data_IF_660391331569
#
_entry.id   IF_660391331569
#
_cell.length_a   1.000
_cell.length_b   1.000
_cell.length_c   1.000
_cell.angle_alpha   90.00
_cell.angle_beta   90.00
_cell.angle_gamma   90.00
#
_symmetry.space_group_name_H-M   'P 1'
#
loop_
_entity.id
_entity.type
_entity.pdbx_description
1 polymer ?
#
# COMPACT_ATOMS: atom_id res chain seq x y z
N UNK A 1 2.11 4.25 10.00
CA UNK A 1 1.13 5.52 9.28
C UNK A 1 1.24 6.51 9.64
N UNK A 2 0.06 6.46 10.70
CA UNK A 2 -0.26 8.28 10.59
C UNK A 2 0.80 8.91 11.14
N UNK A 3 2.42 8.39 11.77
CA UNK A 3 3.78 9.20 11.64
C UNK A 3 4.00 10.14 10.33
N UNK A 4 4.04 8.62 9.46
CA UNK A 4 4.53 9.41 8.00
C UNK A 4 3.33 10.52 7.18
N UNK A 5 2.11 10.11 7.72
CA UNK A 5 1.31 10.85 6.89
C UNK A 5 1.20 11.96 7.41
N UNK A 6 1.73 12.53 8.89
CA UNK A 6 1.90 13.68 9.55
C UNK A 6 3.15 15.48 9.02
N UNK A 7 3.76 13.89 8.22
CA UNK A 7 5.43 14.38 7.81
C UNK A 7 5.65 14.56 6.46
N UNK A 8 4.69 13.91 6.32
CA UNK A 8 4.84 13.91 4.42
C UNK A 8 3.07 14.18 3.39
N UNK A 9 2.29 14.29 4.42
CA UNK A 9 1.14 14.63 3.56
C UNK A 9 0.98 16.04 4.03
N UNK A 10 -0.36 16.15 3.71
CA UNK A 10 -1.05 17.81 4.30
C UNK A 10 -1.86 17.76 5.29
N UNK A 11 -2.13 18.99 5.68
CA UNK A 11 -3.17 18.72 6.89
C UNK A 11 -4.68 18.61 6.68
N UNK A 12 -5.43 17.93 5.55
CA UNK A 12 -6.40 17.20 5.61
C UNK A 12 -6.48 15.72 4.81
N UNK A 13 -4.88 15.24 5.37
CA UNK A 13 -4.76 14.00 5.00
C UNK A 13 -5.53 13.31 5.98
N UNK A 14 -5.91 11.96 5.72
CA UNK A 14 -6.76 10.72 6.43
C UNK A 14 -6.49 9.89 6.46
N UNK A 15 -6.17 9.33 7.76
CA UNK A 15 -6.05 7.32 7.63
C UNK A 15 -7.06 6.94 8.74
N UNK A 16 -7.65 5.86 7.80
CA UNK A 16 -8.78 5.13 8.02
C UNK A 16 -7.68 4.19 8.12
N UNK A 17 -8.85 2.86 9.57
CA UNK A 17 -8.39 1.81 9.41
C UNK A 17 -9.55 0.93 9.01
N UNK A 18 -9.24 0.32 7.76
CA UNK A 18 -10.62 -0.63 7.46
C UNK A 18 -10.26 -2.34 8.22
N UNK A 19 -9.55 -2.90 8.47
CA UNK A 19 -9.88 -3.79 9.50
C UNK A 19 -8.54 -4.89 9.52
N UNK A 20 -8.05 -5.60 10.69
CA UNK A 20 -6.76 -6.56 10.53
C UNK A 20 -6.07 -5.67 10.60
N UNK A 21 -5.12 -5.79 9.06
CA UNK A 21 -3.85 -4.98 8.96
C UNK A 21 -3.81 -3.56 8.08
N UNK A 22 -4.85 -3.72 7.74
CA UNK A 22 -5.62 -2.80 6.43
C UNK A 22 -5.86 -1.31 7.02
N UNK A 23 -4.87 -0.85 6.35
CA UNK A 23 -5.42 0.92 6.66
C UNK A 23 -5.62 1.40 5.21
N UNK A 24 -6.17 2.81 4.66
CA UNK A 24 -6.25 3.50 3.89
C UNK A 24 -6.20 4.88 4.45
N UNK A 25 -5.50 5.54 3.34
CA UNK A 25 -4.81 7.23 3.41
C UNK A 25 -5.40 7.75 2.24
N UNK A 26 -5.89 8.65 2.79
CA UNK A 26 -6.48 9.65 1.14
C UNK A 26 -5.63 11.29 1.54
N UNK A 27 -5.16 11.21 0.67
CA UNK A 27 -4.45 12.43 0.69
C UNK A 27 -4.28 13.42 -0.66
N UNK A 28 -4.86 15.07 -0.14
CA UNK A 28 -4.88 15.73 -1.39
C UNK A 28 -3.47 16.18 -1.57
N UNK A 29 -2.24 15.57 -1.17
CA UNK A 29 -1.18 16.60 -1.61
C UNK A 29 -1.00 16.37 -3.24
N UNK A 30 -0.06 17.89 -3.35
CA UNK A 30 0.24 18.21 -4.68
C UNK A 30 1.75 17.76 -4.83
N UNK A 31 2.25 17.53 -3.76
CA UNK A 31 3.71 16.78 -4.02
C UNK A 31 3.60 14.74 -4.89
N UNK A 32 4.47 14.41 -5.70
CA UNK A 32 3.58 13.44 -5.82
C UNK A 32 3.95 12.36 -5.11
N UNK A 33 2.58 11.14 -4.76
CA UNK A 33 2.34 10.45 -4.50
C UNK A 33 2.83 9.91 -4.01
N UNK A 34 3.80 8.96 -4.81
CA UNK A 34 4.95 8.07 -5.38
C UNK A 34 5.91 8.39 -4.08
N UNK A 35 6.06 9.46 -3.75
CA UNK A 35 7.09 9.97 -2.51
C UNK A 35 6.29 9.79 -1.04
N UNK A 36 5.17 9.81 -0.75
CA UNK A 36 4.55 9.33 0.22
C UNK A 36 4.90 7.68 0.68
N UNK A 37 4.30 7.08 -0.52
CA UNK A 37 4.72 5.35 -0.50
C UNK A 37 5.95 5.23 -0.59
N UNK A 38 6.64 5.64 -1.06
CA UNK A 38 8.78 5.27 -0.61
C UNK A 38 8.65 5.50 0.42
N UNK A 39 8.32 6.87 1.78
CA UNK A 39 9.08 7.10 2.88
C UNK A 39 7.76 5.95 3.90
N UNK A 40 6.75 5.52 3.69
CA UNK A 40 6.29 4.20 4.22
C UNK A 40 6.36 3.08 4.21
N UNK A 41 7.14 2.90 2.77
CA UNK A 41 7.95 1.66 2.97
C UNK A 41 9.08 2.00 3.60
N UNK A 42 9.76 2.97 3.23
CA UNK A 42 10.95 2.95 4.01
C UNK A 42 11.17 3.29 5.69
N UNK A 43 9.61 3.64 6.55
CA UNK A 43 9.73 3.76 7.59
C UNK A 43 9.34 2.50 8.61
N UNK A 44 8.74 1.50 8.04
CA UNK A 44 8.27 0.15 7.72
C UNK A 44 8.98 -0.64 7.96
N UNK A 45 10.01 -0.58 6.53
CA UNK A 45 11.12 -1.61 6.37
C UNK A 45 12.31 -1.35 7.70
N UNK A 46 12.66 -0.29 7.98
CA UNK A 46 13.66 0.32 8.83
C UNK A 46 13.10 -0.14 10.25
N UNK A 47 11.69 -0.11 10.85
CA UNK A 47 11.08 -0.45 11.83
C UNK A 47 11.21 -2.13 12.31
N UNK A 48 10.73 -2.73 11.13
CA UNK A 48 10.13 -3.96 11.40
C UNK A 48 11.57 -5.04 12.15
N UNK A 49 12.55 -4.47 11.71
CA UNK A 49 13.56 -5.15 12.44
C UNK A 49 13.54 -5.35 13.54
N UNK A 50 12.99 -4.88 14.63
CA UNK A 50 12.97 -4.64 16.27
C UNK A 50 12.32 -5.60 16.18
N UNK A 51 10.85 -6.12 15.76
CA UNK A 51 10.09 -7.10 16.28
C UNK A 51 10.45 -8.76 15.48
N UNK A 52 11.44 -8.84 14.99
CA UNK A 52 11.98 -9.90 14.33
C UNK A 52 13.24 -10.77 15.41
N UNK A 53 12.82 -10.70 17.02
CA UNK A 53 13.72 -10.80 17.96
C UNK A 53 14.26 -11.90 17.82
N UNK A 54 15.47 -12.37 17.50
CA UNK A 54 16.03 -13.73 17.28
C UNK A 54 16.18 -14.77 16.55
N UNK A 55 15.18 -14.23 15.76
CA UNK A 55 14.61 -15.39 14.65
C UNK A 55 15.62 -15.07 13.47
N UNK A 56 16.63 -16.18 12.82
CA UNK A 56 17.31 -16.22 12.17
C UNK A 56 16.83 -15.33 11.00
N UNK A 57 17.26 -14.24 10.46
CA UNK A 57 16.74 -13.31 9.14
C UNK A 57 16.60 -14.26 8.05
N UNK A 58 16.72 -15.65 8.06
CA UNK A 58 16.32 -16.30 7.20
C UNK A 58 15.35 -17.34 7.76
N UNK A 59 14.04 -16.89 7.97
CA UNK A 59 12.77 -18.14 8.37
C UNK A 59 12.08 -18.07 6.76
N UNK A 60 12.09 -19.42 6.77
CA UNK A 60 11.72 -20.23 5.73
C UNK A 60 10.27 -19.05 5.43
N UNK A 61 9.85 -18.18 5.25
CA UNK A 61 8.72 -17.42 5.56
C UNK A 61 7.56 -18.59 4.00
N UNK A 62 6.28 -18.28 4.11
CA UNK A 62 5.24 -18.65 3.25
C UNK A 62 4.99 -17.65 2.45
N UNK A 63 5.57 -17.09 1.15
CA UNK A 63 4.63 -15.59 0.60
C UNK A 63 3.82 -16.07 0.20
N UNK A 64 2.67 -15.08 -0.16
CA UNK A 64 1.99 -14.90 -0.68
C UNK A 64 1.35 -15.68 -1.44
N UNK A 65 2.01 -16.78 -2.34
CA UNK A 65 1.46 -17.69 -3.30
C UNK A 65 1.56 -18.95 -2.76
N UNK A 66 2.10 -19.14 -1.47
CA UNK A 66 1.98 -19.88 -1.15
C UNK A 66 3.52 -20.94 -1.10
N UNK A 67 4.49 -20.40 -1.67
CA UNK A 67 5.96 -20.57 -1.66
C UNK A 67 6.68 -20.64 -0.95
N UNK A 68 7.38 -21.47 -0.42
CA UNK A 68 8.68 -21.20 1.08
C UNK A 68 9.71 -20.01 0.43
N UNK A 69 9.94 -19.04 0.55
CA UNK A 69 10.82 -17.85 0.03
C UNK A 69 11.49 -17.82 1.73
N UNK A 70 13.00 -17.77 1.43
CA UNK A 70 13.95 -16.68 2.04
C UNK A 70 13.26 -14.87 2.37
N UNK A 71 12.81 -14.68 3.43
CA UNK A 71 12.59 -13.70 3.55
C UNK A 71 12.72 -13.11 5.01
N UNK A 72 13.42 -12.15 5.42
CA UNK A 72 13.30 -11.09 6.35
C UNK A 72 12.38 -10.44 6.69
N UNK A 73 11.20 -11.55 7.29
CA UNK A 73 10.27 -11.04 7.78
C UNK A 73 8.98 -10.65 7.66
N UNK A 74 8.44 -9.91 8.07
CA UNK A 74 6.92 -9.07 7.23
C UNK A 74 6.85 -7.75 6.49
N UNK A 75 6.19 -7.70 5.38
CA UNK A 75 6.32 -6.53 4.44
C UNK A 75 4.93 -5.92 3.97
N UNK A 76 5.18 -4.71 3.91
CA UNK A 76 4.53 -3.77 3.34
C UNK A 76 4.01 -3.63 1.78
N UNK A 77 2.87 -3.70 1.85
CA UNK A 77 2.01 -3.60 0.36
C UNK A 77 1.28 -2.62 0.31
N UNK A 78 1.43 -1.54 -0.46
CA UNK A 78 0.83 -0.06 -0.90
C UNK A 78 -0.03 -0.17 -2.10
N UNK A 79 -1.34 -0.19 -2.45
CA UNK A 79 -2.11 0.49 -3.58
C UNK A 79 -2.28 1.50 -3.87
N UNK A 80 -1.36 2.00 -4.82
CA UNK A 80 -1.85 3.70 -4.96
C UNK A 80 -2.24 4.13 -5.47
N UNK A 81 -3.52 5.10 -5.62
CA UNK A 81 -4.78 5.44 -6.70
C UNK A 81 -4.56 6.91 -6.62
N UNK A 82 -4.26 7.20 -7.37
CA UNK A 82 -3.93 8.65 -8.42
C UNK A 82 -5.49 9.22 -9.22
N UNK A 83 -6.25 10.47 -8.76
CA UNK A 83 -7.22 10.37 -9.00
C UNK A 83 -7.29 12.13 -9.69
N UNK A 84 -7.46 12.35 -10.66
CA UNK A 84 -7.67 13.70 -11.37
C UNK A 84 -8.47 14.91 -11.03
N UNK A 85 -9.72 14.43 -10.82
CA UNK A 85 -10.95 15.50 -9.77
C UNK A 85 -11.86 14.90 -10.97
N UNK A 86 -11.51 14.90 -12.85
CA UNK A 86 -12.37 14.80 -13.73
C UNK A 86 -12.96 14.30 -13.93
N UNK A 87 -12.74 12.58 -13.53
CA UNK A 87 -13.99 11.53 -13.90
C UNK A 87 -14.58 11.06 -12.19
N UNK A 88 -16.03 11.11 -12.41
CA UNK A 88 -17.09 10.69 -11.60
C UNK A 88 -16.56 9.12 -10.69
N UNK A 89 -15.94 9.28 -9.59
CA UNK A 89 -15.77 8.05 -9.13
C UNK A 89 -16.84 7.75 -8.01
N UNK A 90 -16.87 6.28 -8.07
CA UNK A 90 -17.79 5.89 -6.89
C UNK A 90 -16.71 4.78 -5.70
N UNK A 91 -17.47 5.18 -4.57
CA UNK A 91 -16.57 3.88 -3.42
C UNK A 91 -16.38 2.51 -3.99
N UNK A 92 -17.41 2.47 -4.69
CA UNK A 92 -17.11 1.00 -5.39
C UNK A 92 -15.80 0.88 -5.94
N UNK A 93 -15.74 1.99 -7.01
CA UNK A 93 -14.70 1.93 -8.04
C UNK A 93 -13.50 1.82 -7.39
N UNK A 94 -13.46 2.76 -6.43
CA UNK A 94 -12.14 3.44 -5.81
C UNK A 94 -12.20 1.63 -4.74
N UNK A 95 -12.86 1.01 -4.64
CA UNK A 95 -12.36 -0.27 -3.56
C UNK A 95 -12.24 -1.45 -4.47
N UNK A 96 -12.70 -1.58 -5.87
CA UNK A 96 -12.50 -2.57 -6.72
C UNK A 96 -10.94 -2.38 -7.31
N UNK A 97 -10.62 -0.66 -8.00
CA UNK A 97 -9.08 -0.79 -8.30
C UNK A 97 -8.34 -0.89 -6.79
N UNK A 98 -8.32 -0.06 -5.65
CA UNK A 98 -7.59 -0.32 -4.99
C UNK A 98 -7.51 -2.28 -4.62
N UNK A 99 -8.33 -2.87 -4.51
CA UNK A 99 -7.99 -4.21 -4.17
C UNK A 99 -7.60 -4.80 -5.13
N UNK A 100 -7.50 -4.75 -6.57
CA UNK A 100 -6.77 -5.22 -7.57
C UNK A 100 -5.43 -4.52 -8.06
N UNK A 101 -4.83 -3.72 -7.32
CA UNK A 101 -3.79 -3.12 -7.54
C UNK A 101 -2.59 -3.78 -5.95
N UNK A 102 -3.70 -3.95 -4.55
CA UNK A 102 -3.12 -4.15 -3.65
C UNK A 102 -2.37 -6.33 -3.88
N UNK A 103 -3.67 -6.61 -4.76
CA UNK A 103 -3.43 -7.89 -5.38
C UNK A 103 -2.17 -7.73 -6.27
N UNK A 104 -2.10 -6.84 -6.93
CA UNK A 104 -0.83 -7.09 -7.20
C UNK A 104 0.49 -6.37 -6.69
N UNK A 105 0.56 -5.67 -5.39
CA UNK A 105 1.62 -5.17 -5.18
C UNK A 105 1.67 -6.40 -3.76
N UNK A 106 1.04 -6.75 -3.18
CA UNK A 106 1.13 -8.61 -2.79
C UNK A 106 2.09 -9.42 -3.43
N UNK A 107 1.61 -9.55 -5.17
CA UNK A 107 2.73 -10.51 -5.74
C UNK A 107 4.13 -10.35 -5.73
N UNK A 108 4.59 -9.14 -5.66
CA UNK A 108 5.66 -8.56 -5.32
C UNK A 108 6.50 -9.15 -3.91
N UNK A 109 7.65 -9.64 -4.06
CA UNK A 109 8.65 -10.14 -3.11
C UNK A 109 8.83 -8.92 -2.35
N UNK A 110 8.92 -8.62 -0.78
CA UNK A 110 9.11 -7.88 -0.44
C UNK A 110 8.07 -6.36 -0.09
N UNK A 111 8.94 -5.42 0.65
CA UNK A 111 7.78 -4.23 0.48
C UNK A 111 7.87 -3.74 -0.69
N UNK A 112 6.71 -3.24 -1.56
CA UNK A 112 6.32 -2.94 -2.67
C UNK A 112 4.98 -1.63 -2.70
N UNK A 113 5.03 -1.03 -3.58
CA UNK A 113 3.81 -0.18 -4.16
C UNK A 113 3.43 -0.28 -5.39
N UNK A 114 2.01 -0.72 -6.16
CA UNK A 114 1.78 -0.54 -7.06
C UNK A 114 0.66 0.64 -7.54
N UNK A 115 1.17 1.52 -8.39
CA UNK A 115 0.41 2.71 -8.47
C UNK A 115 -0.66 3.08 -10.23
N UNK A 116 -2.05 3.40 -10.05
CA UNK A 116 -2.77 3.68 -11.18
C UNK A 116 -2.94 5.01 -10.96
N UNK A 117 -3.35 5.68 -12.22
CA UNK A 117 -4.50 6.79 -12.10
C UNK A 117 -5.82 5.95 -12.27
N UNK A 118 -7.04 6.59 -11.58
CA UNK A 118 -8.23 5.68 -12.03
C UNK A 118 -8.70 5.77 -13.36
N UNK A 119 -8.53 4.98 -14.05
CA UNK A 119 -9.08 5.36 -15.61
C UNK A 119 -10.34 5.03 -15.80
N UNK A 120 -10.51 5.50 -17.26
CA UNK A 120 -12.25 4.92 -17.67
C UNK A 120 -12.43 3.18 -17.77
N UNK A 121 -11.71 2.75 -17.35
CA UNK A 121 -12.47 1.18 -16.95
C UNK A 121 -13.29 0.47 -15.84
N UNK A 122 -13.84 1.09 -15.92
CA UNK A 122 -15.45 0.86 -15.16
C UNK A 122 -16.37 0.42 -16.81
N UNK A 123 -15.86 0.08 -18.19
CA UNK A 123 -16.94 -0.26 -19.00
C UNK A 123 -17.22 -1.65 -18.96
N UNK A 124 -16.47 -2.34 -18.41
CA UNK A 124 -15.99 -3.62 -19.32
C UNK A 124 -17.18 -4.54 -17.74
N UNK A 125 -18.76 -4.80 -17.97
CA UNK A 125 -19.64 -5.82 -17.39
C UNK A 125 -20.77 -5.32 -17.82
N UNK A 126 -20.86 -5.52 -19.27
CA UNK A 126 -22.30 -5.64 -19.50
C UNK A 126 -22.59 -7.23 -19.89
#
# INVERSE_FOLDING_TARGET
>A
MEDVTRLAGEQHDFVGHIGGDDFIVLSETDDPPIKLCKYMIARFDGGVGAYHQGAKASTAVMDRSGKTVEQDGVTLSLSLLCWDGEHKVTPAMISQAAARLKKQAKAVSGSAYVAAGIPESIRERE
#
